data_IF_941339334565
#
_entry.id   IF_941339334565
#
_cell.length_a   1.000
_cell.length_b   1.000
_cell.length_c   1.000
_cell.angle_alpha   90.00
_cell.angle_beta   90.00
_cell.angle_gamma   90.00
#
_symmetry.space_group_name_H-M   'P 1'
#
loop_
_entity.id
_entity.type
_entity.pdbx_description
1 polymer ?
#
# COMPACT_ATOMS: atom_id res chain seq x y z
N UNK A 1 -6.05 -7.26 10.39
CA UNK A 1 -6.00 -6.09 9.47
C UNK A 1 -7.21 -5.84 8.67
N UNK A 2 -8.09 -5.05 8.57
CA UNK A 2 -8.87 -5.07 7.76
C UNK A 2 -8.56 -3.82 6.41
N UNK A 3 -9.10 -5.26 5.52
CA UNK A 3 -9.06 -4.41 3.97
C UNK A 3 -9.82 -2.94 4.05
N UNK A 4 -9.22 -2.71 3.37
CA UNK A 4 -9.69 -0.96 3.16
C UNK A 4 -10.63 -1.08 2.03
N UNK A 5 -10.55 -1.76 1.18
CA UNK A 5 -11.26 -1.74 -0.20
C UNK A 5 -12.63 -2.81 0.11
N UNK A 6 -12.89 -3.84 1.17
CA UNK A 6 -13.92 -4.55 0.75
C UNK A 6 -14.09 -4.88 2.65
N UNK A 7 -13.11 -4.26 3.95
CA UNK A 7 -14.04 -4.94 4.82
C UNK A 7 -13.06 -6.16 5.37
N UNK A 8 -13.05 -6.62 4.36
CA UNK A 8 -12.61 -8.57 4.19
C UNK A 8 -11.44 -8.54 5.29
N UNK A 9 -11.07 -9.88 5.99
CA UNK A 9 -10.28 -10.54 6.43
C UNK A 9 -8.75 -10.35 5.42
N UNK A 10 -7.32 -9.36 6.27
CA UNK A 10 -6.05 -9.92 5.54
C UNK A 10 -5.50 -10.52 6.42
N UNK A 11 -4.57 -11.07 5.95
CA UNK A 11 -3.57 -11.90 6.39
C UNK A 11 -2.29 -11.70 5.83
N UNK A 12 -1.21 -11.87 6.87
CA UNK A 12 -0.01 -11.13 6.73
C UNK A 12 1.07 -12.38 5.75
N UNK A 13 1.01 -12.28 4.68
CA UNK A 13 1.80 -13.12 4.01
C UNK A 13 3.25 -12.80 2.83
N UNK A 14 4.53 -13.63 2.86
CA UNK A 14 5.79 -13.49 2.81
C UNK A 14 5.71 -13.85 1.33
N UNK A 15 6.38 -12.46 0.81
CA UNK A 15 6.24 -12.39 -0.88
C UNK A 15 7.62 -12.42 -1.01
N UNK A 16 7.74 -13.19 -2.19
CA UNK A 16 9.92 -13.67 -2.88
C UNK A 16 9.66 -13.39 -4.27
N UNK A 17 10.19 -12.56 -5.11
CA UNK A 17 10.40 -12.45 -6.04
C UNK A 17 11.73 -12.57 -6.04
N UNK A 18 12.43 -12.74 -7.34
CA UNK A 18 13.82 -12.70 -7.68
C UNK A 18 14.29 -11.96 -6.89
N UNK A 19 14.77 -10.56 -6.52
CA UNK A 19 15.40 -10.13 -5.96
C UNK A 19 14.78 -9.17 -4.58
N UNK A 20 13.71 -9.71 -4.09
CA UNK A 20 13.33 -9.11 -3.16
C UNK A 20 12.36 -10.37 -1.83
N UNK A 21 12.41 -10.17 -0.79
CA UNK A 21 11.44 -11.08 0.11
C UNK A 21 11.42 -10.12 0.97
N UNK A 22 9.26 -9.67 1.10
CA UNK A 22 9.46 -8.66 1.94
C UNK A 22 7.62 -9.32 2.50
N UNK A 23 7.43 -9.14 4.03
CA UNK A 23 6.03 -9.26 4.53
C UNK A 23 5.16 -7.94 3.87
N UNK A 24 3.43 -8.76 3.18
CA UNK A 24 2.92 -7.87 2.77
C UNK A 24 1.38 -8.39 3.53
N UNK A 25 -0.01 -7.64 3.71
CA UNK A 25 -0.78 -8.04 4.00
C UNK A 25 -1.51 -8.13 2.82
N UNK A 26 -2.35 -9.30 2.87
CA UNK A 26 -3.22 -10.13 1.14
C UNK A 26 -4.89 -10.08 1.70
N UNK A 27 -5.45 -9.59 1.46
CA UNK A 27 -6.97 -9.87 1.59
C UNK A 27 -7.46 -10.64 1.24
N UNK A 28 -8.16 -11.73 1.87
CA UNK A 28 -8.53 -13.03 1.20
C UNK A 28 -9.88 -13.03 0.48
N UNK A 29 -10.27 -11.97 0.70
CA UNK A 29 -11.90 -11.82 -0.06
C UNK A 29 -11.44 -11.20 -1.53
N UNK A 30 -10.36 -10.10 -1.86
CA UNK A 30 -10.56 -9.62 -2.82
C UNK A 30 -9.33 -9.09 -3.32
N UNK A 31 -8.40 -9.46 -2.87
CA UNK A 31 -7.08 -9.63 -3.22
C UNK A 31 -6.22 -8.46 -3.20
N UNK A 32 -6.50 -7.56 -2.32
CA UNK A 32 -5.86 -6.25 -2.17
C UNK A 32 -5.05 -6.55 -1.24
N UNK A 33 -3.60 -6.45 -1.95
CA UNK A 33 -2.29 -6.15 -0.84
C UNK A 33 -1.36 -4.76 -0.84
N UNK A 34 -1.24 -5.01 0.54
CA UNK A 34 -0.69 -3.55 1.40
C UNK A 34 0.43 -3.79 2.33
N UNK A 35 1.54 -3.85 1.67
CA UNK A 35 3.01 -3.22 2.44
C UNK A 35 3.02 -2.38 3.05
N UNK A 36 4.24 -2.34 3.64
CA UNK A 36 4.74 -0.54 4.05
C UNK A 36 4.76 0.18 3.11
N UNK A 37 4.97 0.14 2.09
CA UNK A 37 5.03 1.11 0.69
C UNK A 37 3.96 1.43 0.28
N UNK A 38 3.28 0.52 -0.15
CA UNK A 38 1.86 0.71 -0.49
C UNK A 38 0.86 2.23 0.42
N UNK A 39 1.08 1.31 2.21
CA UNK A 39 0.42 2.23 3.31
C UNK A 39 1.22 3.81 2.85
N UNK A 40 2.43 3.92 3.02
CA UNK A 40 2.92 4.88 3.08
C UNK A 40 2.28 5.72 1.75
N UNK A 41 2.20 5.09 0.53
CA UNK A 41 2.40 6.02 -0.58
C UNK A 41 0.46 6.27 -0.76
N UNK A 42 -0.69 5.71 -0.24
CA UNK A 42 -1.80 5.89 0.19
C UNK A 42 -1.89 7.30 0.90
N UNK A 43 -1.39 7.26 1.96
CA UNK A 43 -1.19 8.20 2.88
C UNK A 43 -0.79 9.76 2.15
N UNK A 44 -0.16 9.25 1.54
CA UNK A 44 0.63 10.69 0.56
C UNK A 44 -0.50 11.18 -0.79
N UNK A 45 -1.11 10.32 -1.02
CA UNK A 45 -2.06 10.68 -2.10
C UNK A 45 -3.57 11.34 -1.24
N UNK A 46 -3.67 10.92 -0.13
CA UNK A 46 -4.83 11.16 0.44
C UNK A 46 -4.52 12.70 1.25
N UNK A 47 -3.22 12.94 1.67
CA UNK A 47 -2.91 14.14 1.84
C UNK A 47 -3.49 15.79 0.80
N UNK A 48 -4.01 16.36 1.12
CA UNK A 48 -4.38 17.54 0.67
C UNK A 48 -2.78 17.93 -0.16
N UNK A 49 -2.95 17.80 -1.88
CA UNK A 49 -1.75 18.10 -1.97
C UNK A 49 -1.62 19.56 -2.06
N UNK A 50 -0.46 20.51 -0.99
CA UNK A 50 -0.28 21.84 -1.29
C UNK A 50 0.56 21.17 -2.73
N UNK A 51 0.27 21.97 -3.50
CA UNK A 51 1.06 21.96 -5.23
C UNK A 51 2.02 22.57 -5.03
N UNK A 52 3.26 21.06 -5.28
CA UNK A 52 4.70 21.95 -5.03
C UNK A 52 4.98 22.21 -6.44
N UNK A 53 4.84 23.80 -6.39
CA UNK A 53 5.36 24.75 -7.69
C UNK A 53 7.09 23.79 -7.95
N UNK A 54 6.65 23.02 -8.70
CA UNK A 54 8.08 22.77 -9.63
C UNK A 54 8.60 24.35 -10.11
N UNK A 55 9.58 24.78 -9.84
CA UNK A 55 9.88 25.92 -9.84
C UNK A 55 11.10 25.11 -11.09
N UNK A 56 11.02 25.45 -12.58
CA UNK A 56 12.03 25.48 -13.43
C UNK A 56 12.81 27.04 -13.27
N UNK A 57 13.68 26.86 -12.83
CA UNK A 57 14.62 28.01 -13.09
C UNK A 57 15.99 27.22 -14.23
#
# INVERSE_FOLDING_TARGET
>A
MECPKCKGTMLLERFSDFFLVFYAWKCLNCGAIIDRTISKNRRKSLAPQEAQVVDVG
#
